data_IF_685235299101
#
_entry.id   IF_685235299101
#
_cell.length_a   1.000
_cell.length_b   1.000
_cell.length_c   1.000
_cell.angle_alpha   90.00
_cell.angle_beta   90.00
_cell.angle_gamma   90.00
#
_symmetry.space_group_name_H-M   'P 1'
#
loop_
_entity.id
_entity.type
_entity.pdbx_description
1 polymer ?
#
# COMPACT_ATOMS: atom_id res chain seq x y z
N UNK A 1 55.14 -1.19 -47.36
CA UNK A 1 54.78 0.28 -46.74
C UNK A 1 53.48 0.46 -46.95
N UNK A 2 52.31 0.53 -45.81
CA UNK A 2 51.17 1.14 -45.93
C UNK A 2 50.37 1.66 -44.85
N UNK A 3 50.98 2.91 -45.14
CA UNK A 3 51.03 3.90 -43.71
C UNK A 3 49.63 3.58 -43.06
N UNK A 4 49.62 3.60 -41.75
CA UNK A 4 48.44 3.51 -40.69
C UNK A 4 47.91 5.03 -40.77
N UNK A 5 46.56 4.72 -41.28
CA UNK A 5 45.36 5.94 -41.38
C UNK A 5 45.38 5.83 -39.88
N UNK A 6 45.91 6.64 -38.63
CA UNK A 6 45.00 6.97 -37.61
C UNK A 6 44.26 8.13 -37.89
N UNK A 7 43.21 7.50 -37.22
CA UNK A 7 41.87 8.80 -37.80
C UNK A 7 41.91 9.68 -36.99
N UNK A 8 41.75 10.94 -37.69
CA UNK A 8 41.92 12.12 -36.50
C UNK A 8 41.65 12.01 -35.53
N UNK A 9 41.45 12.64 -34.57
CA UNK A 9 40.99 12.85 -33.53
C UNK A 9 39.57 13.76 -33.70
N UNK A 10 38.43 13.24 -33.53
CA UNK A 10 36.98 13.70 -33.71
C UNK A 10 37.11 15.32 -32.83
N UNK A 11 36.82 15.89 -33.15
CA UNK A 11 37.18 17.68 -32.95
C UNK A 11 36.55 17.78 -31.44
N UNK A 12 37.29 18.53 -30.80
CA UNK A 12 36.81 18.72 -29.54
C UNK A 12 35.10 19.17 -28.94
N UNK A 13 34.52 19.38 -29.97
CA UNK A 13 33.48 19.83 -29.70
C UNK A 13 32.30 18.69 -30.02
N UNK A 14 32.48 18.09 -30.97
CA UNK A 14 32.19 16.23 -30.88
C UNK A 14 32.09 15.59 -29.95
N UNK A 15 33.56 15.39 -29.61
CA UNK A 15 33.85 14.61 -28.22
C UNK A 15 33.26 15.18 -26.56
N UNK A 16 33.31 16.50 -26.64
CA UNK A 16 32.26 17.03 -25.38
C UNK A 16 30.95 16.59 -25.86
N UNK A 17 30.52 17.07 -26.91
CA UNK A 17 28.99 16.75 -27.20
C UNK A 17 28.72 14.71 -26.81
N UNK A 18 29.55 14.01 -27.36
CA UNK A 18 29.44 13.07 -26.84
C UNK A 18 29.33 12.49 -25.06
N UNK A 19 30.24 13.38 -24.59
CA UNK A 19 30.37 12.88 -23.39
C UNK A 19 29.43 13.41 -22.51
N UNK A 20 28.94 14.33 -22.93
CA UNK A 20 27.49 15.27 -22.18
C UNK A 20 26.43 14.31 -22.57
N UNK A 21 26.18 13.84 -23.89
CA UNK A 21 25.22 13.15 -24.09
C UNK A 21 25.06 11.88 -23.28
N UNK A 22 26.44 11.21 -22.95
CA UNK A 22 26.24 10.03 -22.40
C UNK A 22 26.34 10.38 -20.98
N UNK A 23 26.71 11.22 -20.37
CA UNK A 23 26.50 11.62 -18.95
C UNK A 23 24.76 11.93 -18.57
N UNK A 24 24.35 12.65 -19.65
CA UNK A 24 22.22 12.58 -19.38
C UNK A 24 21.87 11.47 -19.57
N UNK A 25 22.47 10.41 -20.69
CA UNK A 25 21.33 9.16 -20.55
C UNK A 25 21.91 8.46 -19.30
N UNK A 26 22.97 8.22 -18.80
CA UNK A 26 22.90 7.87 -17.25
C UNK A 26 22.28 8.30 -16.29
N UNK A 27 22.24 9.72 -16.18
CA UNK A 27 21.31 10.12 -15.30
C UNK A 27 20.00 10.08 -15.57
N UNK A 28 19.55 10.18 -16.87
CA UNK A 28 18.52 9.87 -16.64
C UNK A 28 17.67 8.01 -17.03
N UNK A 29 18.42 7.31 -17.02
CA UNK A 29 18.67 6.16 -16.44
C UNK A 29 18.75 5.96 -14.93
N UNK A 30 19.56 6.32 -13.94
CA UNK A 30 19.39 6.45 -13.01
C UNK A 30 18.45 6.81 -12.04
N UNK A 31 17.65 7.75 -12.31
CA UNK A 31 16.21 8.66 -12.33
C UNK A 31 14.92 7.83 -12.62
N UNK A 32 15.19 7.06 -13.76
CA UNK A 32 14.03 6.24 -14.45
C UNK A 32 13.71 4.87 -12.97
N UNK A 33 15.38 4.20 -12.52
CA UNK A 33 15.61 3.60 -12.21
C UNK A 33 15.18 3.54 -10.59
N UNK A 34 15.48 4.66 -9.97
CA UNK A 34 15.38 5.29 -9.09
C UNK A 34 13.66 5.20 -9.08
N UNK A 35 13.03 5.72 -9.50
CA UNK A 35 11.57 5.93 -9.77
C UNK A 35 10.93 4.36 -10.00
N UNK A 36 10.81 3.73 -10.60
CA UNK A 36 10.50 2.55 -10.50
C UNK A 36 11.07 1.73 -9.02
N UNK A 37 11.28 1.52 -8.49
CA UNK A 37 11.84 1.26 -7.07
C UNK A 37 10.94 1.82 -6.17
N UNK A 38 10.99 3.42 -6.30
CA UNK A 38 9.72 4.29 -5.52
C UNK A 38 8.34 3.30 -5.69
N UNK A 39 8.24 3.45 -7.01
CA UNK A 39 6.56 3.09 -7.38
C UNK A 39 6.50 1.64 -6.75
N UNK A 40 7.37 0.76 -7.06
CA UNK A 40 6.97 -0.43 -6.81
C UNK A 40 6.58 -0.49 -5.24
N UNK A 41 7.67 0.03 -4.28
CA UNK A 41 7.32 0.10 -2.87
C UNK A 41 5.86 1.41 -2.81
N UNK A 42 5.69 2.18 -3.63
CA UNK A 42 4.27 2.72 -3.28
C UNK A 42 3.08 1.45 -3.64
N UNK A 43 2.87 1.05 -4.41
CA UNK A 43 2.00 -0.38 -4.90
C UNK A 43 2.20 -0.74 -3.76
N UNK A 44 3.17 -1.51 -2.96
CA UNK A 44 3.07 -2.29 -1.86
C UNK A 44 2.46 -1.64 -0.61
N UNK A 45 3.32 -0.40 0.13
CA UNK A 45 2.23 0.25 0.78
C UNK A 45 0.75 0.21 0.38
N UNK A 46 0.22 0.63 -0.90
CA UNK A 46 -1.25 0.79 -1.11
C UNK A 46 -1.82 -0.53 -1.08
N UNK A 47 -1.21 -1.33 -1.53
CA UNK A 47 -1.78 -2.97 -1.48
C UNK A 47 -1.74 -3.40 -0.17
N UNK A 48 -1.16 -3.11 0.95
CA UNK A 48 -0.91 -3.71 2.05
C UNK A 48 -2.55 -2.99 2.85
N UNK A 49 -2.50 -1.55 2.69
CA UNK A 49 -3.45 -1.24 3.59
C UNK A 49 -4.78 -0.84 2.84
N UNK A 50 -5.11 -1.61 1.74
CA UNK A 50 -6.17 -1.93 0.98
C UNK A 50 -6.34 -3.13 1.47
N UNK A 51 -5.66 -4.25 1.66
CA UNK A 51 -5.78 -5.51 2.13
C UNK A 51 -6.00 -5.39 3.38
N UNK A 52 -5.37 -4.47 4.41
CA UNK A 52 -5.91 -4.26 6.03
C UNK A 52 -7.43 -3.41 6.31
N UNK A 53 -7.76 -2.92 5.08
CA UNK A 53 -9.63 -2.42 4.79
C UNK A 53 -10.55 -2.98 4.77
N UNK A 54 -9.94 -4.15 4.21
CA UNK A 54 -10.70 -5.47 3.56
C UNK A 54 -11.11 -6.30 4.57
N UNK A 55 -10.16 -6.45 5.14
CA UNK A 55 -9.24 -7.45 6.20
C UNK A 55 -10.32 -6.72 7.68
N UNK A 56 -10.28 -5.94 8.18
CA UNK A 56 -10.96 -4.78 8.99
C UNK A 56 -12.28 -4.97 8.44
N UNK A 57 -12.90 -4.86 7.69
CA UNK A 57 -14.20 -4.82 6.98
C UNK A 57 -15.10 -6.33 7.36
N UNK A 58 -14.46 -7.44 6.64
CA UNK A 58 -14.79 -8.97 7.28
C UNK A 58 -14.41 -9.50 8.69
N UNK A 59 -14.20 -8.43 9.80
CA UNK A 59 -13.27 -8.89 10.91
C UNK A 59 -14.66 -8.04 11.79
N UNK A 60 -15.17 -6.38 11.34
CA UNK A 60 -16.65 -5.92 12.06
C UNK A 60 -17.76 -7.04 11.18
N UNK A 61 -17.75 -7.28 10.10
CA UNK A 61 -18.97 -8.16 10.23
C UNK A 61 -19.23 -9.55 11.20
N UNK A 62 -17.93 -10.24 11.28
CA UNK A 62 -17.75 -11.17 11.88
C UNK A 62 -18.12 -11.10 13.64
N UNK A 63 -17.56 -9.72 14.14
CA UNK A 63 -18.38 -8.73 15.42
C UNK A 63 -19.69 -8.87 15.48
N UNK A 64 -20.11 -7.97 14.39
CA UNK A 64 -21.86 -7.55 13.86
C UNK A 64 -21.94 -8.89 14.27
N UNK A 65 -22.03 -9.99 13.77
CA UNK A 65 -22.56 -10.97 13.73
C UNK A 65 -22.68 -12.24 15.06
N UNK A 66 -21.69 -12.12 15.48
CA UNK A 66 -21.37 -12.45 16.90
C UNK A 66 -22.31 -11.92 17.70
N UNK A 67 -22.59 -10.53 17.95
CA UNK A 67 -23.72 -9.58 18.52
C UNK A 67 -25.08 -9.92 18.04
N UNK A 68 -25.30 -10.21 17.02
CA UNK A 68 -26.64 -10.78 16.26
C UNK A 68 -27.05 -11.91 17.22
N UNK A 69 -26.29 -12.95 16.97
CA UNK A 69 -25.93 -14.35 17.50
C UNK A 69 -26.32 -14.06 18.93
N UNK A 70 -26.01 -13.21 19.98
CA UNK A 70 -25.92 -12.94 21.01
C UNK A 70 -27.20 -11.85 21.71
N UNK A 71 -28.03 -11.42 20.77
CA UNK A 71 -28.93 -10.78 21.05
C UNK A 71 -30.46 -11.73 20.30
N UNK A 72 -29.89 -12.37 19.62
CA UNK A 72 -31.16 -13.94 19.29
C UNK A 72 -30.85 -14.65 20.17
N UNK A 73 -30.37 -15.18 20.99
CA UNK A 73 -30.41 -15.73 22.33
C UNK A 73 -30.85 -15.18 23.62
N UNK A 74 -30.86 -13.53 23.14
CA UNK A 74 -31.80 -12.93 24.37
C UNK A 74 -31.28 -11.86 25.32
N UNK A 75 -30.10 -11.60 25.03
CA UNK A 75 -29.07 -11.21 25.44
C UNK A 75 -29.05 -9.34 25.67
N UNK A 76 -29.69 -8.76 26.55
CA UNK A 76 -29.35 -7.28 26.18
C UNK A 76 -28.06 -6.48 25.82
N UNK A 77 -27.78 -5.57 25.29
CA UNK A 77 -26.44 -4.81 24.88
C UNK A 77 -25.36 -4.84 26.29
N UNK A 78 -26.26 -4.80 27.58
CA UNK A 78 -25.39 -4.84 28.74
C UNK A 78 -24.79 -6.24 29.05
N UNK A 79 -25.81 -7.29 29.23
CA UNK A 79 -25.06 -8.24 29.50
C UNK A 79 -24.43 -8.37 28.25
N UNK A 80 -24.44 -8.64 27.35
CA UNK A 80 -23.20 -8.61 26.16
C UNK A 80 -21.93 -7.78 26.25
N UNK A 81 -22.14 -7.17 26.80
CA UNK A 81 -20.36 -6.15 27.60
C UNK A 81 -19.76 -6.68 28.58
N UNK A 82 -20.63 -7.54 29.85
CA UNK A 82 -20.28 -8.08 30.50
C UNK A 82 -19.43 -9.31 30.24
N UNK A 83 -19.88 -10.57 29.16
CA UNK A 83 -19.56 -11.15 28.58
C UNK A 83 -18.51 -10.90 27.92
N UNK A 84 -18.35 -9.80 27.43
CA UNK A 84 -17.23 -10.08 26.66
C UNK A 84 -16.28 -9.22 27.35
N UNK A 85 -16.65 -8.62 28.56
CA UNK A 85 -15.27 -7.89 29.36
C UNK A 85 -15.32 -6.88 29.50
N UNK A 86 -16.11 -5.94 29.00
CA UNK A 86 -16.21 -4.21 28.52
C UNK A 86 -14.59 -3.86 28.32
N UNK A 87 -13.83 -4.16 27.95
CA UNK A 87 -12.62 -3.31 27.67
C UNK A 87 -11.97 -3.39 26.50
N UNK A 88 -12.36 -4.38 25.46
CA UNK A 88 -12.48 -3.96 24.00
C UNK A 88 -13.63 -3.50 23.48
N UNK A 89 -14.73 -3.90 23.74
CA UNK A 89 -15.90 -3.27 23.10
C UNK A 89 -16.33 -2.21 24.04
N UNK A 90 -17.03 -1.50 24.16
CA UNK A 90 -18.20 -0.04 24.21
C UNK A 90 -19.37 -0.34 23.83
N UNK A 91 -20.53 -0.06 24.59
CA UNK A 91 -21.78 0.34 24.35
C UNK A 91 -22.30 0.94 23.18
N UNK A 92 -21.41 1.95 23.11
CA UNK A 92 -21.72 2.47 21.57
C UNK A 92 -21.07 1.72 20.49
N UNK A 93 -20.36 1.15 20.70
CA UNK A 93 -20.13 -0.07 19.75
C UNK A 93 -20.23 -1.39 19.58
N UNK A 94 -20.87 -1.80 20.42
CA UNK A 94 -21.71 -3.13 20.99
C UNK A 94 -23.35 -2.21 20.10
N UNK A 95 -23.68 -1.42 20.22
CA UNK A 95 -24.69 -0.63 19.85
C UNK A 95 -24.55 -0.22 18.06
N UNK A 96 -23.29 0.45 17.54
CA UNK A 96 -23.34 0.46 16.22
C UNK A 96 -23.03 -1.53 15.23
N UNK A 97 -22.51 -2.54 15.96
CA UNK A 97 -22.46 -3.59 15.46
C UNK A 97 -23.61 -4.33 15.24
N UNK A 98 -24.45 -3.95 16.66
CA UNK A 98 -25.88 -4.78 16.58
C UNK A 98 -26.99 -4.22 15.24
N UNK A 99 -26.40 -2.78 14.73
CA UNK A 99 -27.35 -2.04 13.83
C UNK A 99 -26.80 -2.15 12.39
N UNK A 100 -24.94 -2.33 12.58
CA UNK A 100 -24.99 -3.17 11.29
C UNK A 100 -24.85 -4.52 11.01
N UNK A 101 -25.40 -5.67 12.07
CA UNK A 101 -25.80 -6.37 11.59
C UNK A 101 -27.52 -7.16 11.18
N UNK A 102 -28.04 -5.60 11.38
CA UNK A 102 -29.57 -5.72 10.80
C UNK A 102 -29.28 -4.61 9.82
N UNK A 103 -28.28 -4.11 9.06
CA UNK A 103 -28.59 -3.40 7.99
C UNK A 103 -28.07 -4.38 6.87
N UNK A 104 -27.55 -5.82 7.16
CA UNK A 104 -26.95 -6.81 6.36
C UNK A 104 -27.77 -7.42 6.08
#
# INVERSE_FOLDING_TARGET
MGEGQTGLPLDPKRRARAQVTQAVGRIQALRAEREKRITAAALEVVGALEARKDKLAELEQAAAAGIAAMLAEGLTIAEILEWTGGTILDAKEAGRLARLASDG
#
